data_IF_413915370231
#
_entry.id   IF_413915370231
#
_cell.length_a   1.000
_cell.length_b   1.000
_cell.length_c   1.000
_cell.angle_alpha   90.00
_cell.angle_beta   90.00
_cell.angle_gamma   90.00
#
_symmetry.space_group_name_H-M   'P 1'
#
loop_
_entity.id
_entity.type
_entity.pdbx_description
1 polymer ?
#
# COMPACT_ATOMS: atom_id res chain seq x y z
N UNK A 1 12.13 -7.05 -1.75
CA UNK A 1 11.58 -6.15 -1.58
C UNK A 1 9.31 -6.74 -1.83
N UNK A 2 9.26 -8.01 -2.21
CA UNK A 2 7.86 -8.10 -2.34
C UNK A 2 7.34 -8.65 -1.30
N UNK A 3 7.55 -8.87 -0.08
CA UNK A 3 6.90 -8.88 1.54
C UNK A 3 6.61 -8.09 2.46
N UNK A 4 6.67 -6.44 2.10
CA UNK A 4 6.52 -6.09 3.45
C UNK A 4 4.96 -5.79 3.85
N UNK A 5 4.33 -6.23 2.96
CA UNK A 5 2.58 -6.04 3.15
C UNK A 5 2.44 -7.60 3.05
N UNK A 6 3.04 -8.82 3.22
CA UNK A 6 2.90 -9.78 3.28
C UNK A 6 1.97 -10.10 4.79
N UNK A 7 0.88 -10.76 4.64
CA UNK A 7 0.09 -10.91 5.92
C UNK A 7 -0.22 -9.77 6.90
N UNK A 8 0.00 -8.38 6.27
CA UNK A 8 -0.04 -7.23 7.24
C UNK A 8 -1.64 -7.50 7.23
N UNK A 9 -2.07 -7.25 8.35
CA UNK A 9 -3.52 -6.42 8.94
C UNK A 9 -4.19 -5.53 8.37
N UNK A 10 -5.23 -5.45 7.74
CA UNK A 10 -5.83 -3.79 6.96
C UNK A 10 -5.92 -3.09 8.29
N UNK A 11 -5.64 -2.07 8.07
CA UNK A 11 -6.14 -0.98 8.79
C UNK A 11 -6.17 0.35 8.84
N UNK A 12 -7.72 1.25 9.57
CA UNK A 12 -7.92 2.13 9.21
C UNK A 12 -7.75 3.32 10.19
N UNK A 13 -7.90 4.66 10.52
CA UNK A 13 -7.80 5.31 11.02
C UNK A 13 -8.19 5.22 12.87
N UNK A 14 -9.98 4.58 12.53
CA UNK A 14 -10.59 4.33 13.87
C UNK A 14 -10.22 2.38 14.24
N UNK A 15 -9.88 1.77 13.17
CA UNK A 15 -9.17 0.78 13.40
C UNK A 15 -8.00 -0.14 12.82
N UNK A 16 -6.93 0.08 14.08
CA UNK A 16 -5.38 -0.01 13.80
C UNK A 16 -5.28 -1.67 14.38
N UNK A 17 -4.93 -2.57 13.42
CA UNK A 17 -3.98 -3.54 14.92
C UNK A 17 -3.10 -3.73 14.97
N UNK A 18 -1.83 -2.62 15.11
CA UNK A 18 -1.05 -2.39 16.01
C UNK A 18 -1.25 -1.90 17.53
N UNK A 19 -0.90 -1.96 18.77
CA UNK A 19 -0.77 -1.20 19.88
C UNK A 19 -0.13 -0.28 19.90
N UNK A 20 0.81 0.10 19.22
CA UNK A 20 2.03 1.11 18.97
C UNK A 20 1.88 2.34 18.58
N UNK A 21 1.37 2.12 17.16
CA UNK A 21 1.23 3.39 16.36
C UNK A 21 0.25 3.30 15.48
N UNK A 22 -0.39 4.31 15.33
CA UNK A 22 -1.62 4.49 14.26
C UNK A 22 -1.20 4.78 12.69
N UNK A 23 -0.60 3.98 12.10
CA UNK A 23 -0.02 3.82 10.60
C UNK A 23 -1.19 4.67 9.76
N UNK A 24 -2.08 4.34 10.07
CA UNK A 24 -3.01 5.12 9.13
C UNK A 24 -2.91 6.80 9.21
N UNK A 25 -3.09 7.09 10.62
CA UNK A 25 -3.41 8.39 10.78
C UNK A 25 -1.79 9.09 10.30
N UNK A 26 -0.91 8.79 10.51
CA UNK A 26 1.12 9.60 9.88
C UNK A 26 0.91 9.37 8.30
N UNK A 27 -0.17 8.01 7.51
CA UNK A 27 -0.34 8.29 6.27
C UNK A 27 -1.14 8.93 5.89
N UNK A 28 -1.93 9.82 6.43
CA UNK A 28 -2.94 10.74 6.09
C UNK A 28 -4.80 10.46 5.62
N UNK A 29 -4.36 9.35 7.28
CA UNK A 29 -5.95 8.71 7.55
C UNK A 29 -6.67 7.69 6.40
N UNK A 30 -5.65 6.86 5.62
CA UNK A 30 -5.63 6.06 4.54
C UNK A 30 -5.90 4.34 5.28
N UNK A 31 -6.59 3.73 4.32
CA UNK A 31 -6.56 2.55 4.84
C UNK A 31 -6.07 1.48 4.23
N UNK A 32 -4.71 1.09 4.80
CA UNK A 32 -3.82 0.10 4.22
C UNK A 32 -3.69 -0.97 5.06
N UNK A 33 -2.70 -1.93 4.11
CA UNK A 33 -2.18 -3.08 4.91
C UNK A 33 -0.49 -2.95 5.28
N UNK A 34 -0.48 -1.90 6.54
CA UNK A 34 0.19 -1.21 7.12
C UNK A 34 1.30 -2.38 8.34
N UNK A 35 2.61 -2.60 7.44
CA UNK A 35 3.51 -3.10 8.40
C UNK A 35 4.13 -3.10 9.67
N UNK A 36 3.94 -3.78 10.92
CA UNK A 36 4.15 -3.54 12.25
C UNK A 36 5.51 -3.40 12.39
N UNK A 37 5.57 -1.96 13.17
CA UNK A 37 6.55 -1.31 13.20
C UNK A 37 6.42 0.20 12.60
N UNK A 38 7.84 1.19 13.09
CA UNK A 38 8.03 2.46 12.88
C UNK A 38 8.07 2.50 11.28
N UNK A 39 8.42 1.73 10.18
CA UNK A 39 8.50 1.66 8.55
C UNK A 39 6.64 1.28 8.27
N UNK A 40 5.72 2.51 8.55
CA UNK A 40 4.72 1.85 8.18
C UNK A 40 4.12 0.84 7.07
N UNK A 41 4.77 2.08 5.70
CA UNK A 41 4.56 1.29 4.25
C UNK A 41 5.36 1.51 3.31
N UNK A 42 6.08 0.33 2.57
CA UNK A 42 6.96 0.90 1.45
C UNK A 42 6.34 0.95 0.18
N UNK A 43 4.56 0.60 -0.18
CA UNK A 43 3.75 0.62 -1.42
C UNK A 43 2.65 1.30 -0.24
N UNK A 44 1.95 2.25 -0.88
CA UNK A 44 0.63 2.82 -0.74
C UNK A 44 -0.13 3.30 -1.44
N UNK A 45 -0.75 2.57 -2.14
CA UNK A 45 -1.79 2.67 -3.25
C UNK A 45 -2.91 3.84 -3.36
N UNK A 46 -3.34 3.11 -1.89
CA UNK A 46 -4.77 3.98 -1.32
C UNK A 46 -4.54 5.69 -0.77
N UNK A 47 -3.22 5.99 -1.26
CA UNK A 47 -2.97 7.52 -0.25
C UNK A 47 -3.80 8.48 -1.45
N UNK A 48 -3.72 9.77 -0.51
CA UNK A 48 -4.17 11.11 -1.33
C UNK A 48 -3.33 11.41 -2.83
N UNK A 49 -4.58 11.47 -3.69
CA UNK A 49 -4.23 11.67 -4.84
C UNK A 49 -3.75 13.59 -5.02
N UNK A 50 -3.05 13.98 -5.68
CA UNK A 50 -2.38 14.99 -5.55
C UNK A 50 -2.77 15.95 -6.35
N UNK A 51 -3.33 17.51 -5.59
CA UNK A 51 -4.47 17.78 -6.41
C UNK A 51 -3.59 19.25 -7.18
N UNK A 52 -2.14 19.40 -7.49
CA UNK A 52 -1.14 20.34 -7.97
C UNK A 52 -0.74 19.10 -9.18
N UNK A 53 -0.52 20.16 -10.12
CA UNK A 53 0.17 19.19 -11.60
C UNK A 53 1.57 18.69 -11.02
N UNK A 54 2.21 18.76 -10.49
CA UNK A 54 3.89 18.98 -9.73
C UNK A 54 3.48 17.64 -9.01
N UNK A 55 2.63 16.66 -9.14
CA UNK A 55 2.74 16.15 -8.32
C UNK A 55 2.77 15.46 -7.11
N UNK A 56 3.27 16.63 -6.34
CA UNK A 56 3.45 17.10 -4.16
C UNK A 56 1.97 16.65 -3.81
N UNK A 57 2.62 15.86 -2.87
CA UNK A 57 1.64 15.79 -1.85
C UNK A 57 2.73 15.39 -0.01
N UNK A 58 1.72 16.15 0.67
CA UNK A 58 2.60 16.06 2.21
C UNK A 58 3.67 14.70 2.41
N UNK A 59 4.70 14.52 2.98
CA UNK A 59 5.27 13.68 3.08
C UNK A 59 4.71 12.02 3.56
N UNK A 60 4.83 10.97 2.67
CA UNK A 60 4.28 9.51 2.91
C UNK A 60 2.50 9.73 3.37
N UNK A 61 1.96 10.88 2.52
CA UNK A 61 0.72 11.06 2.49
C UNK A 61 0.34 10.27 1.14
N UNK A 62 0.87 10.18 -0.23
CA UNK A 62 0.39 9.60 -1.13
C UNK A 62 0.15 8.38 -1.49
N UNK A 63 -0.32 8.66 -3.03
CA UNK A 63 -0.26 7.25 -3.77
C UNK A 63 1.42 6.80 -4.05
N UNK A 64 1.77 5.62 -3.21
CA UNK A 64 3.22 5.85 -3.26
C UNK A 64 3.88 4.20 -3.31
N UNK A 65 4.83 4.36 -4.02
CA UNK A 65 5.90 2.81 -4.19
C UNK A 65 7.22 3.05 -3.91
N UNK A 66 7.91 3.17 -3.17
CA UNK A 66 8.92 3.36 -3.10
C UNK A 66 10.22 2.44 -3.71
N UNK A 67 10.12 1.22 -3.76
CA UNK A 67 10.68 0.52 -4.48
C UNK A 67 10.81 1.20 -6.02
N UNK A 68 9.79 2.01 -7.01
CA UNK A 68 10.22 2.51 -7.94
C UNK A 68 10.38 4.15 -8.05
N UNK A 69 9.58 4.80 -6.86
CA UNK A 69 10.25 6.41 -6.86
C UNK A 69 10.49 6.34 -5.36
N UNK A 70 11.67 7.02 -4.97
CA UNK A 70 12.07 6.92 -3.76
C UNK A 70 11.63 8.13 -2.99
N UNK A 71 11.36 9.30 -3.37
CA UNK A 71 10.31 10.35 -3.52
C UNK A 71 8.89 10.20 -2.45
N UNK A 72 9.19 10.36 -0.94
CA UNK A 72 7.88 10.39 -0.20
C UNK A 72 6.98 11.46 -0.36
N UNK A 73 7.55 12.42 -1.43
CA UNK A 73 6.41 13.55 -1.92
C UNK A 73 6.03 13.63 -3.31
N UNK A 74 6.03 12.46 -3.81
CA UNK A 74 5.65 12.16 -4.91
C UNK A 74 4.81 11.02 -5.45
N UNK A 75 3.15 11.53 -5.06
CA UNK A 75 2.28 10.79 -5.77
C UNK A 75 2.02 10.16 -7.15
N UNK A 76 1.06 9.00 -6.84
CA UNK A 76 1.40 8.71 -8.75
C UNK A 76 -0.31 9.07 -8.77
N UNK A 77 -0.49 9.61 -10.26
CA UNK A 77 -1.21 10.47 -10.93
C UNK A 77 -2.38 9.01 -11.46
N UNK A 78 -1.92 7.54 -11.41
CA UNK A 78 -2.38 6.56 -12.04
C UNK A 78 -2.12 5.25 -11.24
N UNK A 79 -2.86 4.55 -10.53
CA UNK A 79 -3.09 3.58 -10.02
C UNK A 79 -4.36 2.30 -10.47
N UNK A 80 -3.86 1.08 -10.57
CA UNK A 80 -5.21 -0.11 -10.49
C UNK A 80 -4.10 -1.35 -10.06
N UNK A 81 -4.80 -1.60 -9.36
CA UNK A 81 -5.06 -3.05 -8.39
C UNK A 81 -5.67 -3.89 -9.09
N UNK A 82 -5.17 -5.14 -9.78
CA UNK A 82 -5.64 -5.92 -10.32
C UNK A 82 -5.66 -7.39 -9.93
N UNK A 83 -6.80 -8.42 -9.69
CA UNK A 83 -6.46 -9.69 -9.58
C UNK A 83 -7.05 -10.36 -10.74
N UNK A 84 -6.10 -12.15 -11.33
CA UNK A 84 -6.90 -12.93 -11.49
C UNK A 84 -6.97 -13.97 -11.44
N UNK A 85 -7.74 -14.92 -11.27
CA UNK A 85 -7.86 -16.25 -10.96
C UNK A 85 -6.61 -16.95 -11.56
N UNK A 86 -5.91 -17.72 -10.54
CA UNK A 86 -4.78 -18.81 -10.35
C UNK A 86 -5.76 -20.24 -11.37
N UNK A 87 -5.55 -20.27 -12.96
CA UNK A 87 -5.85 -21.69 -13.42
C UNK A 87 -5.59 -22.50 -12.71
N UNK A 88 -6.26 -24.03 -11.80
CA UNK A 88 -6.03 -24.53 -11.48
C UNK A 88 -5.24 -25.55 -12.36
N UNK A 89 -3.90 -25.85 -11.91
CA UNK A 89 -3.54 -26.74 -13.13
C UNK A 89 -3.78 -28.14 -13.09
N UNK A 90 -4.83 -28.12 -14.43
CA UNK A 90 -5.35 -29.41 -14.57
C UNK A 90 -4.54 -30.52 -14.51
N UNK A 91 -4.95 -31.31 -13.51
CA UNK A 91 -4.15 -32.68 -13.29
C UNK A 91 -4.44 -33.53 -14.17
N UNK A 92 -3.23 -33.98 -15.40
CA UNK A 92 -3.16 -34.90 -15.85
C UNK A 92 -3.25 -36.07 -15.78
N UNK A 93 -4.25 -36.48 -15.85
CA UNK A 93 -4.75 -37.85 -15.42
C UNK A 93 -4.23 -38.68 -16.53
N UNK A 94 -2.92 -39.29 -16.43
CA UNK A 94 -2.50 -39.72 -16.91
C UNK A 94 -3.45 -41.49 -16.94
N UNK A 95 -4.28 -41.56 -17.68
CA UNK A 95 -4.62 -42.99 -18.48
C UNK A 95 -3.24 -44.11 -19.01
#
# INVERSE_FOLDING_TARGET
FSRWHHNAPFSTYDHYATDNINCSNLHGNVGWWYHLGVECAYVQLNGRFPTHSDGLVPFNTGILWIGWKSNRHYSFQHVRMLIQPKLKRSHVRHR
#
